data_IF_777577048589
#
_entry.id   IF_777577048589
#
_cell.length_a   1.000
_cell.length_b   1.000
_cell.length_c   1.000
_cell.angle_alpha   90.00
_cell.angle_beta   90.00
_cell.angle_gamma   90.00
#
_symmetry.space_group_name_H-M   'P 1'
#
loop_
_entity.id
_entity.type
_entity.pdbx_description
1 polymer ?
#
# COMPACT_ATOMS: atom_id res chain seq x y z
N UNK A 1 16.41 -24.07 -0.61
CA UNK A 1 17.09 -25.18 -0.08
C UNK A 1 18.61 -25.72 -0.62
N UNK A 2 18.58 -25.96 -1.88
CA UNK A 2 19.27 -26.88 -2.14
C UNK A 2 21.02 -26.02 -2.28
N UNK A 3 20.52 -25.04 -2.28
CA UNK A 3 22.07 -23.92 -2.21
C UNK A 3 22.64 -23.73 -0.46
N UNK A 4 21.43 -23.35 0.02
CA UNK A 4 21.86 -23.80 1.50
C UNK A 4 22.17 -24.73 2.29
N UNK A 5 21.50 -26.12 2.17
CA UNK A 5 21.78 -27.12 1.91
C UNK A 5 23.66 -27.93 1.48
N UNK A 6 24.06 -27.32 0.45
CA UNK A 6 25.38 -27.16 -0.39
C UNK A 6 26.40 -26.79 0.11
N UNK A 7 25.54 -25.14 0.79
CA UNK A 7 26.89 -24.79 1.51
C UNK A 7 27.27 -25.06 2.96
N UNK A 8 25.88 -25.60 3.47
CA UNK A 8 26.73 -26.52 4.80
C UNK A 8 27.71 -27.96 4.37
N UNK A 9 26.87 -28.32 3.66
CA UNK A 9 27.72 -29.67 2.79
C UNK A 9 29.18 -28.94 2.66
N UNK A 10 29.23 -28.21 2.03
CA UNK A 10 30.76 -27.43 1.78
C UNK A 10 31.43 -27.19 2.79
N UNK A 11 30.92 -26.04 4.00
CA UNK A 11 31.50 -26.14 5.05
C UNK A 11 32.06 -27.02 6.27
N UNK A 12 31.34 -28.26 6.29
CA UNK A 12 31.80 -29.76 6.69
C UNK A 12 32.84 -29.98 6.26
N UNK A 13 32.60 -30.43 4.96
CA UNK A 13 34.24 -31.03 4.01
C UNK A 13 35.52 -29.89 4.26
N UNK A 14 35.16 -28.41 4.02
CA UNK A 14 35.98 -27.88 4.88
C UNK A 14 36.77 -27.03 6.28
N UNK A 15 35.85 -28.18 6.81
CA UNK A 15 36.18 -28.34 8.05
C UNK A 15 36.81 -29.56 8.85
N UNK A 16 36.61 -30.47 7.49
CA UNK A 16 37.35 -31.64 7.60
C UNK A 16 36.41 -32.97 8.39
N UNK A 17 35.32 -32.48 8.41
CA UNK A 17 34.44 -33.74 9.27
C UNK A 17 33.19 -34.14 8.33
N UNK A 18 33.50 -35.56 8.36
CA UNK A 18 33.02 -36.75 7.91
C UNK A 18 31.39 -36.58 8.22
N UNK A 19 30.29 -36.78 7.66
CA UNK A 19 29.06 -37.13 7.43
C UNK A 19 28.71 -37.76 8.55
N UNK A 20 29.25 -38.65 8.96
CA UNK A 20 28.95 -39.74 10.36
C UNK A 20 28.93 -39.12 11.60
N UNK A 21 30.14 -38.17 11.46
CA UNK A 21 30.65 -38.06 12.75
C UNK A 21 30.10 -36.74 12.85
N UNK A 22 29.60 -35.92 12.30
CA UNK A 22 28.03 -34.75 12.53
C UNK A 22 27.24 -35.19 12.77
N UNK A 23 26.52 -36.29 12.27
CA UNK A 23 25.34 -36.64 12.72
C UNK A 23 25.46 -37.02 13.85
N UNK A 24 26.47 -37.75 14.30
CA UNK A 24 26.92 -38.73 15.79
C UNK A 24 26.71 -37.29 16.93
N UNK A 25 27.80 -35.96 16.30
CA UNK A 25 27.79 -35.20 17.26
C UNK A 25 26.51 -34.16 17.48
N UNK A 26 25.90 -34.28 16.36
CA UNK A 26 24.62 -33.57 16.34
C UNK A 26 23.51 -34.68 16.55
N UNK A 27 23.45 -35.71 16.93
CA UNK A 27 22.72 -36.65 17.77
C UNK A 27 21.02 -36.69 16.87
N UNK A 28 21.48 -36.83 15.55
CA UNK A 28 20.82 -37.06 14.27
C UNK A 28 21.10 -38.13 13.68
N UNK A 29 20.28 -38.64 12.18
CA UNK A 29 20.58 -39.87 11.97
C UNK A 29 21.41 -39.29 10.91
N UNK A 30 22.25 -40.06 9.87
CA UNK A 30 22.62 -39.52 8.87
C UNK A 30 22.55 -39.54 8.09
N UNK A 31 21.37 -40.28 7.64
CA UNK A 31 19.85 -40.10 6.59
C UNK A 31 19.38 -38.56 7.02
N UNK A 32 19.37 -37.77 7.81
CA UNK A 32 18.50 -36.70 8.15
C UNK A 32 19.41 -35.83 8.08
N UNK A 33 21.29 -35.48 8.09
CA UNK A 33 22.13 -34.63 8.00
C UNK A 33 22.19 -34.77 6.31
N UNK A 34 22.09 -35.89 5.56
CA UNK A 34 22.03 -36.36 4.51
C UNK A 34 21.09 -35.37 3.66
N UNK A 35 19.72 -35.61 3.82
CA UNK A 35 18.79 -34.86 3.28
C UNK A 35 18.74 -33.65 3.15
N UNK A 36 19.27 -33.25 4.71
CA UNK A 36 19.76 -31.33 5.13
C UNK A 36 20.71 -31.08 4.01
N UNK A 37 21.87 -31.45 3.66
CA UNK A 37 22.85 -31.58 2.51
C UNK A 37 22.24 -31.27 1.23
N UNK A 38 21.36 -32.05 0.54
CA UNK A 38 21.10 -32.37 -0.48
C UNK A 38 19.95 -31.43 -0.88
N UNK A 39 19.35 -30.95 0.16
CA UNK A 39 18.05 -30.01 0.33
C UNK A 39 16.79 -30.92 -0.08
N UNK A 40 16.74 -31.86 0.17
CA UNK A 40 15.55 -32.50 0.19
C UNK A 40 14.52 -32.49 1.07
N UNK A 41 13.57 -31.46 0.90
CA UNK A 41 12.73 -30.94 1.56
C UNK A 41 11.51 -32.10 1.59
N UNK A 42 11.36 -32.52 0.64
CA UNK A 42 10.06 -33.64 1.10
C UNK A 42 10.23 -34.63 1.81
N UNK A 43 11.71 -34.84 2.61
CA UNK A 43 11.81 -35.53 3.46
C UNK A 43 11.83 -35.50 4.99
N UNK A 44 11.52 -34.06 4.79
CA UNK A 44 10.90 -33.46 6.22
C UNK A 44 9.63 -33.19 6.63
N UNK A 45 8.85 -33.95 7.43
CA UNK A 45 7.28 -33.75 7.56
C UNK A 45 7.10 -32.36 8.58
N UNK A 46 8.53 -31.86 9.63
CA UNK A 46 7.96 -31.40 10.25
C UNK A 46 9.28 -30.17 9.96
N UNK A 47 8.45 -28.66 9.80
CA UNK A 47 9.39 -27.87 9.36
C UNK A 47 9.85 -26.91 10.38
N UNK A 48 9.29 -27.16 11.85
CA UNK A 48 9.84 -26.62 12.53
C UNK A 48 11.22 -27.40 13.20
N UNK A 49 11.23 -28.30 13.38
CA UNK A 49 12.16 -29.90 13.50
C UNK A 49 13.36 -29.66 12.91
N UNK A 50 13.10 -29.52 11.47
CA UNK A 50 14.06 -29.27 9.89
C UNK A 50 14.80 -27.63 11.08
N UNK A 51 14.06 -26.44 11.20
CA UNK A 51 14.39 -25.59 11.35
C UNK A 51 15.22 -25.46 12.80
N UNK A 52 15.15 -26.10 13.85
CA UNK A 52 16.36 -26.35 14.49
C UNK A 52 17.45 -27.31 14.54
N UNK A 53 17.30 -28.13 13.67
CA UNK A 53 18.35 -29.12 13.10
C UNK A 53 19.18 -28.23 12.44
N UNK A 54 18.56 -27.26 11.40
CA UNK A 54 19.71 -25.79 10.73
C UNK A 54 20.13 -25.36 11.32
N UNK A 55 19.42 -24.94 12.50
CA UNK A 55 19.96 -23.48 13.40
C UNK A 55 21.08 -24.33 14.30
N UNK A 56 20.98 -25.69 14.51
CA UNK A 56 21.76 -26.38 15.46
C UNK A 56 23.43 -26.76 14.53
N UNK A 57 22.77 -27.26 13.48
CA UNK A 57 24.01 -27.33 12.54
C UNK A 57 25.01 -26.36 11.89
N UNK A 58 24.19 -25.30 11.96
CA UNK A 58 25.46 -23.80 11.50
C UNK A 58 26.27 -23.55 13.02
N UNK A 59 25.44 -23.70 13.94
CA UNK A 59 26.37 -23.31 15.41
C UNK A 59 27.24 -24.48 15.69
N UNK A 60 27.16 -26.27 15.15
CA UNK A 60 28.73 -26.76 15.03
C UNK A 60 29.32 -26.77 13.87
N UNK A 61 29.22 -25.88 12.77
CA UNK A 61 30.00 -25.73 11.71
C UNK A 61 30.63 -24.54 11.79
N UNK A 62 30.46 -23.87 13.02
CA UNK A 62 30.45 -22.14 13.33
C UNK A 62 30.11 -21.02 12.70
N UNK A 63 29.24 -21.55 12.26
CA UNK A 63 28.27 -20.24 10.86
C UNK A 63 27.80 -19.65 12.24
N UNK A 64 26.95 -18.16 11.46
CA UNK A 64 26.15 -17.55 12.27
C UNK A 64 24.61 -18.19 11.81
N UNK A 65 24.24 -18.23 13.68
CA UNK A 65 22.67 -18.99 13.06
C UNK A 65 21.88 -18.24 12.88
N UNK A 66 21.61 -16.68 13.22
CA UNK A 66 20.93 -15.89 12.75
C UNK A 66 20.87 -15.82 10.66
N UNK A 67 21.93 -15.80 10.60
CA UNK A 67 21.97 -15.84 8.97
C UNK A 67 21.61 -17.17 8.11
N UNK A 68 21.55 -18.27 8.54
CA UNK A 68 21.72 -19.34 8.10
C UNK A 68 20.07 -19.55 8.09
N UNK A 69 19.56 -19.12 9.27
CA UNK A 69 17.65 -19.05 9.55
C UNK A 69 17.00 -18.62 8.90
N UNK A 70 17.88 -17.15 8.20
CA UNK A 70 16.81 -16.22 7.48
C UNK A 70 17.51 -16.36 6.21
N UNK A 71 18.07 -17.34 5.72
CA UNK A 71 18.10 -18.06 4.52
C UNK A 71 17.46 -19.27 4.15
N UNK A 72 17.36 -19.86 4.97
CA UNK A 72 15.84 -20.82 5.41
C UNK A 72 14.67 -20.12 5.01
N UNK A 73 14.48 -19.34 5.97
CA UNK A 73 12.92 -18.32 5.84
C UNK A 73 12.62 -17.93 4.78
N UNK A 74 13.70 -17.52 3.96
CA UNK A 74 13.69 -17.17 2.12
C UNK A 74 12.95 -18.40 1.50
N UNK A 75 13.63 -19.20 1.67
CA UNK A 75 13.60 -20.40 0.95
C UNK A 75 12.17 -20.95 1.22
N UNK A 76 11.40 -21.15 2.48
CA UNK A 76 10.48 -21.60 3.42
C UNK A 76 9.26 -20.90 2.58
N UNK A 77 9.31 -18.77 2.60
CA UNK A 77 8.64 -17.94 1.76
C UNK A 77 8.47 -18.01 0.58
N UNK A 78 9.63 -18.50 -0.06
CA UNK A 78 9.44 -19.16 -2.05
C UNK A 78 8.63 -19.79 -1.79
N UNK A 79 8.92 -21.12 -1.05
CA UNK A 79 7.49 -22.56 -1.20
C UNK A 79 6.84 -22.39 -0.73
N UNK A 80 6.17 -21.63 0.48
CA UNK A 80 4.84 -21.67 1.17
C UNK A 80 4.00 -20.80 1.00
N UNK A 81 4.57 -19.80 0.39
CA UNK A 81 4.04 -18.26 0.04
C UNK A 81 3.29 -18.41 -1.50
N UNK A 82 1.88 -18.16 -1.09
CA UNK A 82 1.24 -17.37 -2.14
C UNK A 82 0.84 -16.22 -1.77
N UNK A 83 1.34 -15.68 -0.37
CA UNK A 83 1.38 -14.35 -0.17
C UNK A 83 2.52 -13.43 -0.17
N UNK A 84 2.29 -12.34 -0.36
CA UNK A 84 3.86 -11.36 -0.06
C UNK A 84 3.72 -11.03 1.01
N UNK A 85 5.15 -10.38 1.37
CA UNK A 85 5.22 -9.42 2.76
C UNK A 85 4.16 -8.53 2.65
N UNK A 86 4.46 -7.82 1.51
CA UNK A 86 3.70 -6.35 2.12
C UNK A 86 1.77 -6.79 2.11
N UNK A 87 1.58 -8.18 1.91
CA UNK A 87 0.03 -8.44 2.11
C UNK A 87 -0.05 -8.69 3.67
N UNK A 88 0.76 -9.00 4.52
CA UNK A 88 1.11 -9.27 5.57
C UNK A 88 1.49 -8.08 6.64
N UNK A 89 1.59 -7.16 6.03
CA UNK A 89 1.81 -6.03 6.20
C UNK A 89 1.12 -4.88 6.27
N UNK A 90 -0.04 -5.15 5.39
CA UNK A 90 -1.73 -4.80 4.90
C UNK A 90 -2.50 -5.45 6.00
N UNK A 91 -2.33 -6.61 6.03
CA UNK A 91 -3.02 -7.41 7.40
C UNK A 91 -2.89 -7.38 9.14
N UNK A 92 -1.70 -6.74 9.16
CA UNK A 92 -1.54 -6.50 10.49
C UNK A 92 -1.49 -4.98 10.54
N UNK A 93 -1.81 -4.10 9.68
CA UNK A 93 -2.04 -2.18 9.74
C UNK A 93 -3.69 -2.42 9.78
N UNK A 94 -4.42 -3.48 8.94
CA UNK A 94 -5.81 -3.94 9.13
C UNK A 94 -5.86 -4.05 10.67
N UNK A 95 -5.50 -5.21 11.24
CA UNK A 95 -5.73 -5.92 12.74
C UNK A 95 -5.12 -4.52 13.68
N UNK A 96 -4.14 -3.75 13.64
CA UNK A 96 -4.17 -2.50 15.00
C UNK A 96 -4.79 -1.84 14.38
N UNK A 97 -5.83 -1.29 13.39
CA UNK A 97 -6.41 -0.26 12.85
C UNK A 97 -7.95 -0.65 13.70
N UNK A 98 -8.47 -2.19 13.63
CA UNK A 98 -9.59 -2.62 14.24
C UNK A 98 -9.54 -2.28 15.66
N UNK A 99 -7.89 -2.62 16.25
CA UNK A 99 -7.66 -2.79 17.63
C UNK A 99 -7.53 -1.68 18.47
N UNK A 100 -7.39 -0.98 17.92
CA UNK A 100 -7.83 0.54 18.00
C UNK A 100 -9.10 1.00 18.20
N UNK A 101 -9.91 0.84 17.24
CA UNK A 101 -11.46 0.85 17.02
C UNK A 101 -12.27 0.09 18.35
N UNK A 102 -11.40 -1.31 18.53
CA UNK A 102 -12.36 -2.10 19.44
C UNK A 102 -11.85 -1.61 21.41
N UNK A 103 -10.43 -1.10 21.42
CA UNK A 103 -10.52 -0.37 22.61
C UNK A 103 -11.42 0.19 22.93
N UNK A 104 -12.16 -0.65 24.43
CA UNK A 104 -12.96 -0.55 24.88
C UNK A 104 -12.36 1.14 25.78
N UNK A 105 -13.09 2.12 25.46
CA UNK A 105 -12.46 3.28 25.67
C UNK A 105 -13.63 3.96 27.05
N UNK A 106 -12.67 4.12 27.89
CA UNK A 106 -13.50 4.76 29.45
C UNK A 106 -14.37 5.45 28.82
N UNK A 107 -15.07 5.70 29.52
CA UNK A 107 -16.49 7.01 29.15
C UNK A 107 -15.88 8.40 29.41
N UNK A 108 -14.58 8.48 30.18
CA UNK A 108 -13.51 10.16 30.36
C UNK A 108 -12.73 9.83 29.25
N UNK A 109 -12.68 9.23 27.89
CA UNK A 109 -11.72 9.49 27.12
C UNK A 109 -12.43 9.46 25.32
N UNK A 110 -13.54 9.71 25.75
CA UNK A 110 -13.81 8.99 24.30
C UNK A 110 -13.68 10.85 23.41
N UNK A 111 -13.17 10.85 22.50
CA UNK A 111 -13.39 11.88 22.07
C UNK A 111 -14.24 11.64 20.76
N UNK A 112 -15.23 12.55 20.94
CA UNK A 112 -16.41 12.85 20.13
C UNK A 112 -15.96 13.73 18.67
N UNK A 113 -15.61 12.63 17.55
CA UNK A 113 -15.65 14.05 16.46
C UNK A 113 -16.60 14.46 15.56
N UNK A 114 -16.59 15.98 16.03
CA UNK A 114 -18.25 17.06 15.44
C UNK A 114 -18.35 16.33 14.11
N UNK A 115 -19.21 15.48 13.67
CA UNK A 115 -19.80 15.49 12.46
C UNK A 115 -20.56 16.85 12.12
N UNK A 116 -19.68 17.65 11.48
CA UNK A 116 -20.35 18.79 10.59
C UNK A 116 -21.28 18.55 9.27
N UNK A 117 -22.75 19.26 9.48
CA UNK A 117 -23.66 18.97 9.07
C UNK A 117 -23.17 20.23 7.38
N UNK A 118 -23.00 19.41 6.03
CA UNK A 118 -22.52 19.84 4.96
C UNK A 118 -23.94 20.32 4.26
N UNK A 119 -25.18 20.28 4.60
CA UNK A 119 -26.31 20.41 4.14
C UNK A 119 -26.52 21.99 4.01
N UNK A 120 -26.34 22.67 5.05
CA UNK A 120 -26.58 24.33 5.27
C UNK A 120 -25.70 25.00 3.80
N UNK A 121 -24.39 24.62 3.95
CA UNK A 121 -22.87 24.65 3.08
C UNK A 121 -24.02 24.78 1.54
N UNK A 122 -24.28 23.53 1.49
CA UNK A 122 -24.80 23.12 -0.04
C UNK A 122 -25.82 24.11 -0.06
N UNK A 123 -27.18 24.60 0.43
CA UNK A 123 -28.21 25.20 0.63
C UNK A 123 -27.62 26.95 0.40
N UNK A 124 -26.73 27.24 0.68
CA UNK A 124 -26.00 28.80 0.39
C UNK A 124 -25.69 28.59 -0.41
N UNK A 125 -24.51 28.35 -1.02
CA UNK A 125 -23.90 27.91 -2.59
C UNK A 125 -25.30 27.96 -3.66
N UNK A 126 -26.23 27.21 -3.46
CA UNK A 126 -27.12 26.73 -4.72
C UNK A 126 -28.31 28.12 -4.50
N UNK A 127 -28.36 28.82 -3.31
CA UNK A 127 -29.38 29.82 -3.23
C UNK A 127 -28.17 31.09 -3.89
N UNK A 128 -27.02 31.66 -3.68
CA UNK A 128 -26.36 32.14 -4.62
C UNK A 128 -26.08 32.54 -6.14
N UNK A 129 -26.54 31.11 -6.68
CA UNK A 129 -26.09 30.98 -7.70
C UNK A 129 -27.65 31.21 -8.28
N UNK A 130 -29.10 30.58 -7.74
CA UNK A 130 -30.09 31.07 -8.11
C UNK A 130 -30.15 33.00 -7.97
N UNK A 131 -29.56 33.53 -7.22
CA UNK A 131 -29.55 35.08 -6.75
C UNK A 131 -28.99 35.19 -7.96
N UNK A 132 -27.66 35.05 -8.19
CA UNK A 132 -27.11 35.08 -9.72
C UNK A 132 -28.00 35.20 -10.94
N UNK A 133 -28.49 33.79 -11.15
CA UNK A 133 -29.60 33.99 -12.72
C UNK A 133 -30.73 34.97 -12.45
N UNK A 134 -31.52 35.18 -11.05
CA UNK A 134 -32.36 36.12 -11.50
C UNK A 134 -32.36 37.66 -11.78
N UNK A 135 -30.50 37.87 -11.14
CA UNK A 135 -29.79 39.22 -11.65
C UNK A 135 -29.78 39.78 -12.89
N UNK A 136 -29.48 38.35 -13.38
CA UNK A 136 -29.20 38.42 -14.76
C UNK A 136 -29.90 38.81 -15.72
N UNK A 137 -31.33 37.88 -15.51
CA UNK A 137 -32.24 37.94 -15.89
C UNK A 137 -32.82 39.54 -15.87
N UNK A 138 -32.81 40.13 -14.98
CA UNK A 138 -32.95 41.23 -14.20
C UNK A 138 -32.62 42.25 -15.35
N UNK A 139 -31.26 42.16 -15.52
CA UNK A 139 -30.34 43.07 -16.33
C UNK A 139 -30.85 43.08 -17.81
N UNK A 140 -31.06 41.60 -18.58
CA UNK A 140 -31.33 41.58 -20.09
C UNK A 140 -32.95 41.93 -19.99
N UNK A 141 -33.41 41.68 -19.05
CA UNK A 141 -35.38 42.64 -19.34
C UNK A 141 -35.32 44.05 -19.73
N UNK A 142 -34.13 45.02 -18.29
CA UNK A 142 -33.80 45.97 -18.18
C UNK A 142 -33.04 46.92 -19.41
N UNK A 143 -32.47 46.38 -20.55
CA UNK A 143 -31.41 46.56 -21.56
C UNK A 143 -32.76 46.49 -23.19
N UNK A 144 -33.45 45.38 -22.71
CA UNK A 144 -34.85 44.86 -23.75
C UNK A 144 -35.74 46.33 -24.12
N UNK A 145 -35.61 46.92 -22.76
CA UNK A 145 -36.92 47.94 -22.99
C UNK A 145 -36.36 49.26 -23.08
N UNK A 146 -35.06 49.43 -23.14
CA UNK A 146 -34.15 50.67 -24.30
C UNK A 146 -34.41 50.84 -25.41
N UNK A 147 -35.09 50.97 -25.61
CA UNK A 147 -35.08 51.04 -27.69
C UNK A 147 -34.03 51.51 -28.48
N UNK A 148 -33.70 51.05 -29.44
CA UNK A 148 -32.81 51.48 -29.88
C UNK A 148 -32.02 52.70 -30.04
N UNK A 149 -31.15 53.06 -30.13
CA UNK A 149 -30.88 54.15 -29.97
C UNK A 149 -30.54 54.26 -31.62
N UNK A 150 -31.57 54.50 -32.64
CA UNK A 150 -31.40 55.18 -34.06
C UNK A 150 -31.57 55.99 -34.46
N UNK A 151 -32.10 56.84 -34.14
CA UNK A 151 -32.83 58.23 -34.62
C UNK A 151 -31.56 59.30 -35.07
N UNK A 152 -30.68 59.43 -34.27
CA UNK A 152 -29.21 60.37 -34.48
C UNK A 152 -28.03 59.94 -35.61
N UNK A 153 -28.17 59.15 -35.53
CA UNK A 153 -27.05 57.92 -37.13
C UNK A 153 -27.72 57.70 -38.20
N UNK A 154 -29.24 58.02 -38.12
CA UNK A 154 -30.23 59.02 -39.51
C UNK A 154 -29.77 59.99 -39.99
N UNK A 155 -29.59 60.93 -39.35
CA UNK A 155 -29.63 62.66 -39.47
C UNK A 155 -28.42 62.74 -39.99
N UNK A 156 -27.59 62.08 -39.37
CA UNK A 156 -25.95 62.31 -40.01
C UNK A 156 -25.76 61.78 -41.58
N UNK A 157 -26.25 60.66 -41.64
CA UNK A 157 -26.19 59.77 -43.13
C UNK A 157 -26.89 60.96 -44.09
N UNK A 158 -28.22 61.76 -43.64
CA UNK A 158 -29.12 62.35 -44.42
C UNK A 158 -28.23 63.84 -44.74
N UNK A 159 -27.56 64.84 -43.64
CA UNK A 159 -26.76 65.71 -43.67
C UNK A 159 -25.21 65.40 -44.65
N UNK A 160 -24.82 64.44 -44.60
CA UNK A 160 -23.55 64.47 -45.50
C UNK A 160 -24.12 64.12 -47.10
N UNK A 161 -25.39 63.78 -47.56
CA UNK A 161 -26.02 63.57 -48.80
C UNK A 161 -26.63 65.33 -49.51
N UNK A 162 -26.50 66.11 -48.03
CA UNK A 162 -26.88 67.10 -48.95
C UNK A 162 -25.79 68.26 -49.21
N UNK A 163 -24.76 68.17 -48.17
CA UNK A 163 -23.45 68.85 -48.20
C UNK A 163 -22.56 69.07 -48.90
N UNK A 164 -22.71 68.01 -49.57
CA UNK A 164 -21.59 67.33 -51.20
C UNK A 164 -22.27 68.49 -52.62
N UNK A 165 -22.98 69.61 -52.67
CA UNK A 165 -23.16 70.49 -53.66
C UNK A 165 -23.19 71.79 -53.65
N UNK A 166 -22.31 72.65 -54.34
CA UNK A 166 -21.89 74.24 -54.74
C UNK A 166 -20.55 74.87 -53.38
#
# INVERSE_FOLDING_TARGET
MKELGSYLRRTRIENGVNLEEAADDMNISVTQLENIESGNTRAFKDVYKLKQQIKMYAKYLGLNPDKVIDEFNEFLFEHTSKISLDDIRIAREKEESKEQENKIKSPYTIEHKRKINIWPIVGIVGGILILITIITILVVHHVSKTSPRTSELKNIIKVNEVGGLI
#
